data_IF_637801511579
#
_entry.id   IF_637801511579
#
_cell.length_a   1.000
_cell.length_b   1.000
_cell.length_c   1.000
_cell.angle_alpha   90.00
_cell.angle_beta   90.00
_cell.angle_gamma   90.00
#
_symmetry.space_group_name_H-M   'P 1'
#
loop_
_entity.id
_entity.type
_entity.pdbx_description
1 polymer ?
#
# COMPACT_ATOMS: atom_id res chain seq x y z
N UNK A 1 -28.51 -8.63 -6.56
CA UNK A 1 -26.79 -8.27 -6.16
C UNK A 1 -25.99 -7.99 -7.33
N UNK A 2 -26.38 -6.05 -7.25
CA UNK A 2 -25.64 -5.52 -8.01
C UNK A 2 -24.43 -4.53 -7.89
N UNK A 3 -23.37 -4.35 -7.81
CA UNK A 3 -22.67 -3.59 -6.88
C UNK A 3 -21.53 -3.69 -8.19
N UNK A 4 -21.57 -3.62 -9.60
CA UNK A 4 -21.10 -3.19 -10.97
C UNK A 4 -20.85 -1.88 -11.53
N UNK A 5 -21.33 -0.96 -10.72
CA UNK A 5 -21.24 0.14 -10.87
C UNK A 5 -20.40 1.22 -10.83
N UNK A 6 -19.27 0.93 -10.51
CA UNK A 6 -18.34 1.90 -9.93
C UNK A 6 -17.34 1.60 -10.91
N UNK A 7 -16.59 0.49 -11.31
CA UNK A 7 -15.34 -0.23 -12.19
C UNK A 7 -15.52 0.43 -13.41
N UNK A 8 -17.03 0.45 -14.26
CA UNK A 8 -16.95 1.20 -15.37
C UNK A 8 -16.94 2.87 -15.34
N UNK A 9 -17.36 3.54 -14.38
CA UNK A 9 -16.77 4.75 -14.50
C UNK A 9 -15.60 5.33 -14.15
N UNK A 10 -14.58 4.49 -13.25
CA UNK A 10 -13.15 4.42 -13.08
C UNK A 10 -12.33 4.44 -14.60
N UNK A 11 -12.73 3.36 -15.57
CA UNK A 11 -12.39 2.92 -16.57
C UNK A 11 -12.53 4.49 -18.08
N UNK A 12 -14.12 5.01 -17.80
CA UNK A 12 -13.75 5.89 -18.41
C UNK A 12 -12.83 7.40 -18.07
N UNK A 13 -12.38 7.30 -16.18
CA UNK A 13 -11.83 8.42 -15.90
C UNK A 13 -10.04 7.90 -16.57
N UNK A 14 -9.82 7.12 -17.04
CA UNK A 14 -8.75 6.13 -17.81
C UNK A 14 -8.13 6.09 -16.08
N UNK A 15 -8.78 5.48 -15.36
CA UNK A 15 -7.83 4.74 -14.72
C UNK A 15 -8.09 2.87 -15.08
N UNK A 16 -7.23 2.27 -14.62
CA UNK A 16 -6.94 0.97 -14.55
C UNK A 16 -7.31 0.30 -13.31
N UNK A 17 -8.58 -0.47 -13.86
CA UNK A 17 -9.16 -1.63 -12.69
C UNK A 17 -8.58 -3.37 -12.93
N UNK A 18 -8.49 -3.28 -11.59
CA UNK A 18 -7.64 -4.97 -11.87
C UNK A 18 -8.59 -5.56 -11.23
N UNK A 19 -9.11 -6.74 -11.16
CA UNK A 19 -10.06 -7.60 -10.37
C UNK A 19 -9.04 -8.42 -10.12
N UNK A 20 -9.09 -8.57 -8.65
CA UNK A 20 -8.10 -9.53 -8.05
C UNK A 20 -8.84 -11.43 -8.13
N UNK A 21 -8.58 -11.96 -8.07
CA UNK A 21 -9.03 -13.60 -8.13
C UNK A 21 -8.32 -14.05 -6.60
N UNK A 22 -8.21 -12.95 -6.21
CA UNK A 22 -8.08 -13.66 -4.58
C UNK A 22 -7.84 -12.53 -3.51
N UNK A 23 -7.18 -12.42 -2.64
CA UNK A 23 -6.82 -11.27 -1.75
C UNK A 23 -6.70 -9.74 -2.31
N UNK A 24 -7.35 -8.82 -2.74
CA UNK A 24 -6.78 -7.58 -3.09
C UNK A 24 -5.87 -6.86 -2.51
N UNK A 25 -5.65 -7.28 -0.73
CA UNK A 25 -4.42 -6.32 -0.19
C UNK A 25 -3.27 -6.65 -0.98
N UNK A 26 -3.18 -8.25 -0.87
CA UNK A 26 -2.05 -8.61 -1.38
C UNK A 26 -1.71 -8.43 -2.53
N UNK A 27 -2.47 -8.44 -3.24
CA UNK A 27 -2.31 -7.99 -5.11
C UNK A 27 -1.57 -6.44 -4.88
N UNK A 28 -2.23 -5.50 -4.31
CA UNK A 28 -1.90 -4.55 -3.85
C UNK A 28 -0.53 -3.78 -3.00
N UNK A 29 -0.08 -4.68 -2.59
CA UNK A 29 0.87 -4.90 -1.76
C UNK A 29 2.16 -5.39 -2.36
N UNK A 30 2.03 -6.23 -3.10
CA UNK A 30 2.88 -6.88 -4.10
C UNK A 30 3.08 -6.04 -5.73
N UNK A 31 2.27 -5.31 -5.67
CA UNK A 31 2.08 -4.44 -7.00
C UNK A 31 2.94 -3.35 -6.54
N UNK A 32 2.86 -2.67 -5.22
CA UNK A 32 3.66 -1.61 -4.99
C UNK A 32 4.99 -1.95 -4.33
N UNK A 33 5.35 -3.16 -3.91
CA UNK A 33 6.94 -3.68 -3.79
C UNK A 33 7.41 -3.64 -4.98
N UNK A 34 6.73 -4.72 -6.48
CA UNK A 34 7.23 -4.89 -7.48
C UNK A 34 7.38 -3.20 -8.68
N UNK A 35 7.06 -2.04 -8.47
CA UNK A 35 7.25 -1.08 -8.51
C UNK A 35 8.01 -0.38 -7.78
N UNK A 36 8.49 -0.19 -6.35
CA UNK A 36 9.69 -0.26 -5.65
C UNK A 36 10.76 -0.56 -5.87
N UNK A 37 10.78 -1.60 -6.71
CA UNK A 37 12.35 -2.04 -7.24
C UNK A 37 13.19 -0.97 -8.44
N UNK A 38 11.75 -0.29 -9.29
CA UNK A 38 12.15 1.09 -9.90
C UNK A 38 12.33 2.12 -9.48
N UNK A 39 11.56 2.19 -8.50
CA UNK A 39 10.89 4.09 -8.58
C UNK A 39 10.42 3.83 -6.66
N UNK A 40 11.04 5.40 -5.87
CA UNK A 40 10.07 6.16 -5.04
C UNK A 40 8.26 5.43 -5.37
N UNK A 41 7.85 5.02 -3.87
CA UNK A 41 6.42 4.21 -4.45
C UNK A 41 5.58 4.33 -3.05
N UNK A 42 4.40 5.36 -2.85
CA UNK A 42 3.88 5.31 -2.69
C UNK A 42 2.30 4.65 -2.59
N UNK A 43 2.18 4.19 -1.03
CA UNK A 43 0.83 3.41 -1.15
C UNK A 43 -0.04 4.03 -0.16
N UNK A 44 -1.44 4.49 -0.68
CA UNK A 44 -2.47 5.00 -0.08
C UNK A 44 -3.34 4.32 0.26
N UNK A 45 -3.92 4.32 1.56
CA UNK A 45 -4.93 3.19 2.24
C UNK A 45 -5.53 4.13 3.39
N UNK A 46 -7.23 3.53 3.31
CA UNK A 46 -7.55 4.41 4.57
C UNK A 46 -7.24 3.53 5.17
N UNK A 47 -6.88 2.50 6.03
CA UNK A 47 -6.83 1.69 7.13
C UNK A 47 -5.27 2.06 7.60
N UNK A 48 -4.57 0.69 8.44
CA UNK A 48 -3.41 0.15 8.69
C UNK A 48 -3.05 -1.03 8.35
N UNK A 49 -4.34 -2.05 7.52
CA UNK A 49 -3.92 -3.17 7.74
C UNK A 49 -2.95 -3.57 6.42
N UNK A 50 -2.95 -2.93 5.43
CA UNK A 50 -1.79 -2.85 4.64
C UNK A 50 -0.35 -2.90 5.31
N UNK A 51 -0.04 -1.88 5.81
CA UNK A 51 0.87 -1.77 6.98
C UNK A 51 1.91 -3.09 7.11
N UNK A 52 0.94 -3.76 7.68
CA UNK A 52 1.80 -5.71 8.25
C UNK A 52 1.89 -5.92 6.46
N UNK A 53 1.24 -6.39 5.64
CA UNK A 53 1.50 -6.73 4.73
C UNK A 53 2.58 -6.24 3.86
N UNK A 54 2.91 -4.75 4.00
CA UNK A 54 4.26 -4.03 3.41
C UNK A 54 5.39 -4.58 4.27
N UNK A 55 5.50 -4.61 5.39
CA UNK A 55 6.11 -4.85 6.24
C UNK A 55 6.59 -6.35 5.60
N UNK A 56 6.03 -7.49 5.93
CA UNK A 56 5.90 -8.96 4.93
C UNK A 56 6.69 -9.13 3.92
N UNK A 57 6.16 -8.01 2.91
CA UNK A 57 6.62 -8.51 1.67
C UNK A 57 8.07 -7.02 1.18
N UNK A 58 8.26 -6.61 1.87
CA UNK A 58 9.01 -5.55 1.36
C UNK A 58 10.25 -6.27 1.96
N UNK A 59 11.39 -6.65 0.70
CA UNK A 59 12.84 -6.45 0.31
C UNK A 59 13.67 -5.17 0.84
N UNK A 60 15.23 -6.10 1.24
CA UNK A 60 16.22 -5.51 1.26
C UNK A 60 16.67 -4.06 0.31
N UNK A 61 16.49 -4.54 -1.03
CA UNK A 61 16.88 -3.89 -2.35
C UNK A 61 15.79 -3.01 -3.12
N UNK A 62 14.86 -2.82 -2.32
CA UNK A 62 13.74 -2.04 -3.05
C UNK A 62 13.69 -0.40 -3.03
N UNK A 63 13.81 0.48 -3.74
CA UNK A 63 13.77 2.08 -3.82
C UNK A 63 12.79 2.35 -1.99
N UNK A 64 12.65 3.00 -2.20
CA UNK A 64 11.87 3.78 -0.63
C UNK A 64 10.41 3.67 -1.17
N UNK A 65 9.64 2.99 0.06
CA UNK A 65 8.34 2.64 0.10
C UNK A 65 7.54 3.89 0.80
N UNK A 66 6.62 4.56 0.92
CA UNK A 66 5.99 4.95 1.64
C UNK A 66 4.61 4.19 1.89
N UNK A 67 4.00 4.69 2.78
CA UNK A 67 2.49 4.18 3.57
C UNK A 67 1.98 5.75 3.90
N UNK A 68 1.06 5.79 2.88
CA UNK A 68 0.48 7.04 3.78
C UNK A 68 -1.27 6.49 3.86
N UNK A 69 -1.87 6.53 5.29
CA UNK A 69 -2.97 6.27 5.76
C UNK A 69 -3.98 7.60 5.71
N UNK A 70 -4.88 7.30 4.47
CA UNK A 70 -6.03 8.71 4.39
C UNK A 70 -7.56 8.43 5.50
N UNK A 71 -7.39 8.31 6.54
CA UNK A 71 -8.59 7.45 7.41
C UNK A 71 -9.25 9.32 7.99
N UNK A 72 -8.74 10.26 7.47
CA UNK A 72 -9.70 11.20 7.47
C UNK A 72 -9.18 12.12 6.72
N UNK A 73 -9.65 12.84 5.72
CA UNK A 73 -9.33 13.98 4.47
C UNK A 73 -10.03 15.58 5.13
N UNK A 74 -10.33 15.88 6.19
CA UNK A 74 -10.82 16.28 7.40
C UNK A 74 -9.72 16.78 8.62
N UNK A 75 -8.77 15.77 9.01
CA UNK A 75 -7.78 15.58 9.81
C UNK A 75 -6.78 16.41 9.18
N UNK A 76 -5.61 17.27 9.75
CA UNK A 76 -5.09 18.04 9.32
C UNK A 76 -3.38 17.16 9.46
N UNK A 77 -3.58 15.92 9.93
CA UNK A 77 -2.55 15.46 9.96
C UNK A 77 -2.36 13.58 9.44
N UNK A 78 -2.32 14.01 8.01
CA UNK A 78 -2.12 12.70 6.92
C UNK A 78 -0.67 12.06 7.69
N UNK A 79 -0.61 10.40 8.39
CA UNK A 79 0.25 9.90 8.79
C UNK A 79 0.29 9.33 7.46
N UNK A 80 2.25 9.59 7.44
CA UNK A 80 2.99 8.92 6.88
C UNK A 80 4.26 8.39 7.39
N UNK A 81 4.31 7.04 6.79
CA UNK A 81 5.14 5.70 7.44
C UNK A 81 6.28 5.50 6.01
N UNK A 82 7.50 5.71 6.72
CA UNK A 82 8.52 5.17 5.69
C UNK A 82 8.99 3.62 6.17
N UNK A 83 8.38 2.59 5.00
CA UNK A 83 8.89 1.12 5.40
C UNK A 83 9.70 0.83 5.90
N UNK A 84 10.82 1.03 4.91
CA UNK A 84 12.28 0.47 5.12
C UNK A 84 12.61 0.96 6.89
N UNK A 85 12.78 1.91 7.22
CA UNK A 85 13.23 2.48 8.66
C UNK A 85 12.33 1.90 9.90
N UNK A 86 11.21 1.76 9.58
CA UNK A 86 10.45 1.35 10.28
C UNK A 86 10.33 -0.25 10.30
N UNK A 87 11.01 -1.42 9.20
CA UNK A 87 11.58 -2.53 9.07
C UNK A 87 12.42 -2.43 9.96
N UNK A 88 13.42 -1.97 10.45
CA UNK A 88 14.75 -2.08 11.13
C UNK A 88 13.90 -1.96 12.60
N UNK A 89 13.71 -1.01 12.74
CA UNK A 89 12.96 -0.66 14.11
C UNK A 89 12.50 -2.09 14.85
N UNK A 90 11.84 -2.25 13.95
CA UNK A 90 10.33 -3.18 14.49
C UNK A 90 11.68 -4.91 14.34
N UNK A 91 12.61 -4.82 13.52
CA UNK A 91 13.26 -6.21 13.52
C UNK A 91 14.38 -5.95 15.15
N UNK A 92 14.48 -4.87 15.36
CA UNK A 92 15.39 -4.80 16.54
C UNK A 92 14.75 -4.94 17.84
N UNK A 93 13.76 -5.00 18.20
CA UNK A 93 12.60 -5.01 19.22
C UNK A 93 12.08 -6.09 19.12
N UNK A 94 12.19 -6.99 18.03
CA UNK A 94 11.73 -8.55 18.09
C UNK A 94 12.79 -9.85 18.35
N UNK A 95 14.32 -8.41 18.42
CA UNK A 95 15.56 -9.57 18.66
C UNK A 95 15.84 -9.35 20.15
N UNK A 96 15.06 -8.84 20.64
CA UNK A 96 15.91 -8.80 22.16
C UNK A 96 14.75 -9.36 23.31
#
# INVERSE_FOLDING_TARGET
>A
MNDCSDSTTLIKKGCYVVVSPGDADVDIVKATVGRSRHSTTTLIDKGTGLLILLQHYSERDNKTIFFRSDVNKQANEQKVYHINPLKELLKEEMCN
#
